data_IF_315442896120
#
_entry.id   IF_315442896120
#
_cell.length_a   1.000
_cell.length_b   1.000
_cell.length_c   1.000
_cell.angle_alpha   90.00
_cell.angle_beta   90.00
_cell.angle_gamma   90.00
#
_symmetry.space_group_name_H-M   'P 1'
#
loop_
_entity.id
_entity.type
_entity.pdbx_description
1 polymer ?
#
# COMPACT_ATOMS: atom_id res chain seq x y z
N UNK A 1 29.32 -30.30 -52.25
CA UNK A 1 27.99 -29.59 -52.04
C UNK A 1 26.64 -30.60 -51.90
N UNK A 2 25.82 -30.88 -51.05
CA UNK A 2 25.34 -32.25 -50.87
C UNK A 2 24.14 -31.71 -49.75
N UNK A 3 23.94 -30.77 -49.75
CA UNK A 3 22.94 -30.39 -48.24
C UNK A 3 21.61 -28.97 -48.82
N UNK A 4 21.10 -29.15 -50.11
CA UNK A 4 19.84 -28.49 -50.64
C UNK A 4 18.66 -28.85 -51.29
N UNK A 5 18.62 -30.31 -51.17
CA UNK A 5 17.25 -30.61 -51.95
C UNK A 5 16.31 -31.86 -51.10
N UNK A 6 16.25 -31.24 -49.72
CA UNK A 6 15.19 -32.14 -49.07
C UNK A 6 14.09 -31.61 -48.51
N UNK A 7 14.17 -30.05 -49.12
CA UNK A 7 12.84 -29.28 -48.87
C UNK A 7 11.80 -28.83 -49.40
N UNK A 8 11.61 -29.72 -50.25
CA UNK A 8 10.06 -30.16 -51.43
C UNK A 8 9.79 -31.61 -51.30
N UNK A 9 9.55 -32.30 -50.31
CA UNK A 9 8.36 -33.47 -50.08
C UNK A 9 6.72 -32.82 -50.32
N UNK A 10 6.91 -33.12 -52.08
CA UNK A 10 5.60 -32.78 -52.42
C UNK A 10 4.50 -33.07 -51.03
N UNK A 11 3.83 -32.00 -50.25
CA UNK A 11 2.80 -32.27 -49.88
C UNK A 11 1.69 -32.38 -50.53
N UNK A 12 0.97 -33.93 -49.73
CA UNK A 12 0.06 -34.04 -50.31
C UNK A 12 -1.45 -33.13 -50.16
N UNK A 13 -1.90 -32.98 -50.98
CA UNK A 13 -3.06 -31.73 -51.02
C UNK A 13 -4.23 -32.21 -51.22
N UNK A 14 -4.45 -33.80 -51.45
CA UNK A 14 -5.84 -34.22 -51.74
C UNK A 14 -6.84 -34.67 -50.30
N UNK A 15 -7.80 -34.28 -50.11
CA UNK A 15 -9.25 -34.32 -49.52
C UNK A 15 -8.50 -35.09 -48.06
N UNK A 16 -8.54 -36.41 -48.35
CA UNK A 16 -8.46 -37.46 -47.73
C UNK A 16 -6.91 -37.02 -46.55
N UNK A 17 -5.82 -36.68 -47.32
CA UNK A 17 -4.51 -36.29 -46.37
C UNK A 17 -4.70 -34.80 -45.64
N UNK A 18 -5.56 -33.62 -46.45
CA UNK A 18 -5.91 -32.68 -45.08
C UNK A 18 -6.97 -33.29 -44.36
N UNK A 19 -8.12 -34.08 -44.44
CA UNK A 19 -9.01 -34.37 -43.15
C UNK A 19 -7.95 -34.82 -42.15
N UNK A 20 -7.21 -35.71 -42.59
CA UNK A 20 -7.02 -36.58 -41.58
C UNK A 20 -5.43 -35.78 -40.45
N UNK A 21 -4.78 -34.50 -41.62
CA UNK A 21 -4.42 -33.65 -40.82
C UNK A 21 -4.88 -32.67 -40.31
N UNK A 22 -6.32 -32.41 -40.58
CA UNK A 22 -7.11 -31.15 -39.57
C UNK A 22 -7.33 -32.36 -38.35
N UNK A 23 -7.73 -33.45 -38.44
CA UNK A 23 -8.21 -34.34 -37.38
C UNK A 23 -6.62 -34.55 -36.07
N UNK A 24 -5.99 -34.76 -36.59
CA UNK A 24 -4.58 -34.89 -36.11
C UNK A 24 -4.41 -33.52 -34.98
N UNK A 25 -4.74 -32.48 -35.84
CA UNK A 25 -4.39 -31.15 -35.71
C UNK A 25 -5.62 -30.45 -34.44
N UNK A 26 -6.36 -31.15 -34.29
CA UNK A 26 -8.02 -31.11 -33.47
C UNK A 26 -7.56 -31.97 -32.52
N UNK A 27 -6.95 -33.30 -32.27
CA UNK A 27 -6.93 -34.25 -31.49
C UNK A 27 -5.86 -33.53 -30.59
N UNK A 28 -4.31 -32.56 -31.01
CA UNK A 28 -3.93 -32.16 -30.19
C UNK A 28 -4.11 -30.95 -29.70
N UNK A 29 -5.37 -30.35 -30.42
CA UNK A 29 -5.51 -29.10 -29.48
C UNK A 29 -6.71 -29.83 -28.26
N UNK A 30 -7.46 -30.60 -28.48
CA UNK A 30 -8.02 -31.46 -27.57
C UNK A 30 -7.12 -31.94 -26.26
N UNK A 31 -6.02 -32.81 -26.48
CA UNK A 31 -5.19 -33.22 -25.39
C UNK A 31 -4.50 -32.39 -24.64
N UNK A 32 -4.43 -30.38 -25.51
CA UNK A 32 -4.30 -29.26 -24.76
C UNK A 32 -5.31 -28.62 -23.72
N UNK A 33 -6.49 -28.86 -24.08
CA UNK A 33 -7.60 -29.10 -23.27
C UNK A 33 -7.99 -29.43 -22.57
N UNK A 34 -7.57 -30.68 -22.21
CA UNK A 34 -7.47 -31.24 -20.76
C UNK A 34 -6.68 -31.27 -19.96
N UNK A 35 -6.32 -30.01 -19.73
CA UNK A 35 -5.38 -29.98 -18.32
C UNK A 35 -6.60 -28.99 -17.92
N UNK A 36 -6.83 -29.71 -16.89
CA UNK A 36 -8.13 -29.72 -15.80
C UNK A 36 -7.64 -27.70 -15.43
N UNK A 37 -8.75 -27.19 -15.94
CA UNK A 37 -8.74 -25.47 -16.20
C UNK A 37 -9.28 -25.69 -14.11
N UNK A 38 -8.53 -25.15 -13.18
CA UNK A 38 -8.93 -25.00 -11.92
C UNK A 38 -10.55 -23.94 -11.78
N UNK A 39 -11.31 -24.81 -11.07
CA UNK A 39 -12.88 -24.19 -11.51
C UNK A 39 -12.50 -23.16 -10.36
N UNK A 40 -13.70 -22.45 -10.64
CA UNK A 40 -13.91 -20.72 -9.83
C UNK A 40 -14.29 -21.22 -8.53
N UNK A 41 -14.76 -22.36 -8.14
CA UNK A 41 -14.33 -22.85 -6.52
C UNK A 41 -13.22 -23.32 -6.23
N UNK A 42 -12.42 -24.01 -6.80
CA UNK A 42 -11.43 -24.64 -6.14
C UNK A 42 -10.21 -23.25 -6.42
N UNK A 43 -10.69 -22.26 -7.36
CA UNK A 43 -9.25 -21.02 -6.94
C UNK A 43 -10.18 -20.25 -5.95
N UNK A 44 -10.82 -19.68 -6.06
CA UNK A 44 -11.72 -19.45 -5.07
C UNK A 44 -11.39 -19.63 -2.91
N UNK A 45 -11.58 -21.57 -2.71
CA UNK A 45 -10.78 -22.26 -2.02
C UNK A 45 -8.93 -21.70 -1.68
N UNK A 46 -8.22 -21.69 -3.02
CA UNK A 46 -6.98 -21.63 -2.72
C UNK A 46 -6.84 -20.15 -1.89
N UNK A 47 -7.48 -19.31 -2.62
CA UNK A 47 -7.36 -17.86 -1.93
C UNK A 47 -7.53 -17.44 -0.92
N UNK A 48 -8.72 -18.15 -0.12
CA UNK A 48 -8.92 -18.02 1.32
C UNK A 48 -8.13 -19.09 1.94
N UNK A 49 -7.82 -19.83 1.63
CA UNK A 49 -6.31 -20.54 2.00
C UNK A 49 -5.32 -19.44 2.39
N UNK A 50 -4.90 -19.20 1.24
CA UNK A 50 -3.94 -17.97 1.02
C UNK A 50 -4.21 -17.01 2.48
N UNK A 51 -5.27 -16.48 2.53
CA UNK A 51 -5.80 -15.56 2.67
C UNK A 51 -5.76 -15.55 5.13
N UNK A 52 -6.03 -17.21 5.11
CA UNK A 52 -5.70 -18.44 6.82
C UNK A 52 -4.31 -18.07 6.57
N UNK A 53 -3.53 -18.47 5.67
CA UNK A 53 -2.15 -18.19 5.80
C UNK A 53 -1.78 -16.61 6.58
N UNK A 54 -2.07 -15.67 5.87
CA UNK A 54 -1.86 -14.18 5.77
C UNK A 54 -1.89 -14.11 7.14
N UNK A 55 -3.27 -14.50 7.73
CA UNK A 55 -3.31 -14.08 9.10
C UNK A 55 -3.21 -14.43 10.10
N UNK A 56 -2.04 -16.00 9.59
CA UNK A 56 -1.56 -16.59 10.39
C UNK A 56 0.25 -15.91 10.49
N UNK A 57 0.45 -15.17 9.52
CA UNK A 57 2.10 -14.07 9.73
C UNK A 57 1.44 -13.47 10.91
N UNK A 58 0.73 -12.67 11.33
CA UNK A 58 0.64 -11.28 11.86
C UNK A 58 0.86 -11.68 13.53
N UNK A 59 1.72 -11.36 13.54
CA UNK A 59 2.40 -11.49 15.24
C UNK A 59 1.85 -10.46 16.05
N UNK A 60 2.04 -10.82 18.03
CA UNK A 60 1.76 -9.57 18.45
C UNK A 60 1.80 -8.49 18.03
N UNK A 61 3.31 -7.72 17.82
CA UNK A 61 3.67 -6.28 17.51
C UNK A 61 2.79 -5.62 16.41
N UNK A 62 2.37 -6.56 15.44
CA UNK A 62 1.63 -6.16 14.59
C UNK A 62 0.01 -5.63 14.91
N UNK A 63 -0.38 -6.52 15.86
CA UNK A 63 -1.97 -6.02 16.10
C UNK A 63 -1.52 -5.35 17.14
N UNK A 64 -0.37 -4.95 17.96
CA UNK A 64 -0.13 -3.75 19.27
C UNK A 64 -0.52 -2.38 18.23
N UNK A 65 0.37 -2.18 17.18
CA UNK A 65 0.36 -1.40 16.18
C UNK A 65 -1.29 -1.14 15.62
N UNK A 66 -1.99 -2.37 15.19
CA UNK A 66 -3.32 -1.92 14.95
C UNK A 66 -3.88 -1.39 15.60
N UNK A 67 -3.99 -1.91 17.04
CA UNK A 67 -5.32 -1.67 17.80
C UNK A 67 -4.86 -0.09 18.33
N UNK A 68 -3.72 0.31 18.47
CA UNK A 68 -3.35 1.71 18.30
C UNK A 68 -3.94 2.90 16.69
N UNK A 69 -3.47 2.43 15.78
CA UNK A 69 -4.19 3.13 14.88
C UNK A 69 -5.99 2.78 14.62
N UNK A 70 -6.16 1.76 15.08
CA UNK A 70 -7.83 1.53 14.96
C UNK A 70 -8.31 2.51 16.28
N UNK A 71 -7.79 2.40 17.31
CA UNK A 71 -8.04 3.97 18.53
C UNK A 71 -8.19 4.86 17.75
N UNK A 72 -7.11 5.11 16.79
CA UNK A 72 -7.06 6.79 16.85
C UNK A 72 -7.84 6.81 15.22
N UNK A 73 -8.62 5.66 14.46
CA UNK A 73 -8.86 5.91 13.35
C UNK A 73 -10.85 5.97 14.08
N UNK A 74 -10.90 5.57 15.48
CA UNK A 74 -12.10 5.11 15.59
C UNK A 74 -12.81 3.49 14.69
N UNK A 75 -12.23 3.11 14.61
CA UNK A 75 -12.90 1.79 13.96
C UNK A 75 -12.46 0.50 15.17
N UNK A 76 -12.88 -0.85 14.53
CA UNK A 76 -12.62 -1.93 14.97
C UNK A 76 -11.55 -2.54 14.40
N UNK A 77 -10.42 -3.14 15.68
CA UNK A 77 -8.93 -3.37 14.86
C UNK A 77 -8.77 -4.56 14.24
N UNK A 78 -9.92 -5.50 13.83
CA UNK A 78 -10.22 -6.51 13.05
C UNK A 78 -10.47 -6.06 11.87
N UNK A 79 -10.86 -4.62 11.55
CA UNK A 79 -11.46 -3.99 10.46
C UNK A 79 -10.18 -3.69 9.40
N UNK A 80 -9.29 -3.39 10.25
CA UNK A 80 -7.91 -2.60 9.91
C UNK A 80 -7.24 -4.54 9.11
N UNK A 81 -7.21 -5.40 10.62
CA UNK A 81 -6.49 -6.52 9.76
C UNK A 81 -7.08 -7.24 9.25
N UNK A 82 -8.13 -7.44 8.82
CA UNK A 82 -9.06 -7.70 7.06
C UNK A 82 -8.60 -7.23 5.98
N UNK A 83 -7.70 -5.30 6.33
CA UNK A 83 -7.55 -5.19 4.99
C UNK A 83 -6.39 -5.38 4.72
N UNK A 84 -5.28 -5.54 5.29
CA UNK A 84 -4.06 -5.56 5.41
C UNK A 84 -3.21 -7.63 4.96
N UNK A 85 -4.59 -7.87 5.67
CA UNK A 85 -4.41 -9.76 4.59
C UNK A 85 -4.79 -10.21 3.44
N UNK A 86 -5.23 -8.53 2.73
CA UNK A 86 -5.76 -8.85 1.85
C UNK A 86 -4.50 -9.25 0.85
N UNK A 87 -3.17 -8.64 0.89
CA UNK A 87 -2.39 -8.78 0.03
C UNK A 87 -0.97 -9.17 0.82
N UNK A 88 0.12 -10.05 0.40
CA UNK A 88 1.33 -10.27 1.00
C UNK A 88 2.18 -9.37 0.91
N UNK A 89 2.19 -8.06 0.19
CA UNK A 89 2.79 -6.86 0.07
C UNK A 89 2.38 -5.95 1.03
N UNK A 90 1.16 -5.84 1.59
CA UNK A 90 1.04 -5.63 3.60
C UNK A 90 1.76 -5.63 3.99
N UNK A 91 1.37 -6.83 4.25
CA UNK A 91 1.72 -7.72 5.45
C UNK A 91 3.92 -7.58 5.38
N UNK A 92 4.64 -7.87 4.42
CA UNK A 92 5.87 -6.97 4.24
C UNK A 92 6.12 -5.95 4.23
N UNK A 93 5.04 -4.80 3.82
CA UNK A 93 5.51 -3.79 4.72
C UNK A 93 5.16 -3.35 6.49
N UNK A 94 4.28 -3.87 6.62
CA UNK A 94 4.54 -4.03 8.23
C UNK A 94 5.16 -4.68 8.91
N UNK A 95 5.84 -6.05 8.56
CA UNK A 95 6.77 -6.44 9.06
C UNK A 95 8.01 -5.59 8.40
N UNK A 96 7.98 -4.95 7.76
CA UNK A 96 9.56 -4.18 7.75
C UNK A 96 9.56 -3.05 8.85
N UNK A 97 8.57 -2.62 9.14
CA UNK A 97 8.78 -2.01 10.18
C UNK A 97 9.13 -1.87 11.53
N UNK A 98 9.25 -3.51 11.64
CA UNK A 98 10.01 -3.95 13.04
C UNK A 98 11.30 -4.51 13.02
N UNK A 99 12.10 -4.49 11.56
CA UNK A 99 13.52 -5.41 11.61
C UNK A 99 14.17 -4.04 11.37
N UNK A 100 15.18 -4.56 12.43
CA UNK A 100 16.60 -3.70 12.10
C UNK A 100 16.88 -3.05 10.96
N UNK A 101 17.02 -2.09 10.57
CA UNK A 101 17.05 -1.35 9.41
C UNK A 101 16.10 -1.23 8.31
N UNK A 102 14.76 -1.63 8.60
CA UNK A 102 13.88 -1.91 8.06
C UNK A 102 13.02 -0.32 8.06
N UNK A 103 12.07 -0.07 7.99
CA UNK A 103 11.17 1.28 6.83
C UNK A 103 11.00 1.79 8.54
N UNK A 104 11.45 2.92 8.29
CA UNK A 104 11.30 4.04 9.96
C UNK A 104 9.95 4.48 9.91
N UNK A 105 8.86 4.41 8.55
CA UNK A 105 7.53 4.98 8.91
C UNK A 105 6.74 3.92 7.41
N UNK A 106 5.30 3.83 8.15
CA UNK A 106 4.43 2.80 7.02
C UNK A 106 3.16 3.80 7.54
N UNK A 107 2.05 4.03 6.70
CA UNK A 107 1.41 4.55 6.44
C UNK A 107 -0.55 3.72 6.54
N UNK A 108 -0.67 3.89 7.35
CA UNK A 108 -1.90 2.73 7.40
C UNK A 108 -3.10 3.58 6.85
N UNK A 109 -3.83 3.25 5.60
CA UNK A 109 -4.92 4.17 5.18
C UNK A 109 -6.04 3.31 5.81
N UNK A 110 -7.13 4.09 5.89
CA UNK A 110 -8.69 3.64 5.97
C UNK A 110 -9.50 4.68 5.13
N UNK A 111 -9.83 3.75 4.03
CA UNK A 111 -10.03 4.71 2.94
C UNK A 111 -10.95 4.25 1.92
N UNK A 112 -12.14 4.90 0.92
CA UNK A 112 -12.37 4.48 -0.27
C UNK A 112 -11.47 3.92 -0.99
N UNK A 113 -11.25 2.39 -1.38
CA UNK A 113 -10.80 1.85 -2.35
C UNK A 113 -11.40 0.85 -3.45
N UNK A 114 -10.89 0.48 -4.69
CA UNK A 114 -11.73 -0.31 -5.58
C UNK A 114 -12.15 -1.93 -4.27
N UNK A 115 -12.74 -2.59 -4.80
CA UNK A 115 -13.20 -4.01 -4.12
C UNK A 115 -12.40 -4.56 -3.69
N UNK A 116 -12.48 -5.70 -2.74
CA UNK A 116 -11.32 -6.58 -3.07
C UNK A 116 -10.85 -7.67 -4.07
N UNK A 117 -10.09 -7.93 -4.64
CA UNK A 117 -9.91 -8.75 -5.89
C UNK A 117 -10.00 -9.98 -5.13
N UNK A 118 -10.07 -10.85 -6.76
CA UNK A 118 -10.37 -12.25 -6.17
C UNK A 118 -9.12 -12.82 -5.79
N UNK A 119 -8.46 -12.89 -5.77
CA UNK A 119 -6.71 -12.93 -5.10
C UNK A 119 -6.94 -13.15 -3.73
N UNK A 120 -7.15 -11.65 -3.20
CA UNK A 120 -7.49 -11.45 -1.80
C UNK A 120 -8.09 -12.58 -0.95
N UNK A 121 -9.08 -13.43 -1.60
CA UNK A 121 -9.62 -14.23 -0.96
C UNK A 121 -10.97 -13.55 -0.35
N UNK A 122 -11.45 -12.75 -0.51
CA UNK A 122 -12.78 -11.88 0.26
C UNK A 122 -13.37 -11.67 -0.90
N UNK A 123 -13.52 -11.79 -1.92
CA UNK A 123 -14.11 -11.30 -3.39
C UNK A 123 -15.45 -12.18 -3.33
N UNK A 124 -16.87 -10.95 -3.08
CA UNK A 124 -18.25 -12.03 -3.48
C UNK A 124 -18.59 -11.28 -4.18
N UNK A 125 -19.48 -11.79 -5.33
CA UNK A 125 -20.49 -11.34 -6.45
C UNK A 125 -21.14 -10.01 -6.11
N UNK A 126 -21.51 -9.79 -4.44
CA UNK A 126 -22.22 -8.48 -4.37
C UNK A 126 -21.47 -7.37 -4.94
N UNK A 127 -19.86 -7.24 -5.47
CA UNK A 127 -18.80 -6.63 -5.04
C UNK A 127 -19.01 -6.19 -6.81
N UNK A 128 -19.47 -7.03 -7.22
CA UNK A 128 -19.26 -6.59 -9.10
C UNK A 128 -20.33 -5.12 -9.06
N UNK A 129 -20.72 -4.81 -8.67
CA UNK A 129 -21.72 -3.69 -9.11
C UNK A 129 -20.99 -2.59 -8.33
N UNK A 130 -20.11 -2.74 -6.94
CA UNK A 130 -20.09 -1.62 -6.06
C UNK A 130 -18.12 -1.07 -6.92
N UNK A 131 -18.72 0.24 -7.09
CA UNK A 131 -16.90 0.78 -7.96
C UNK A 131 -16.01 1.13 -6.42
N UNK A 132 -16.29 1.51 -5.50
CA UNK A 132 -15.68 1.68 -4.09
C UNK A 132 -16.46 1.23 -2.98
N UNK A 133 -15.65 0.94 -2.12
CA UNK A 133 -15.54 0.39 -0.46
C UNK A 133 -14.92 0.90 0.27
N UNK A 134 -15.42 0.97 1.22
CA UNK A 134 -14.39 1.52 2.87
C UNK A 134 -12.95 0.27 2.96
N UNK A 135 -11.88 0.61 2.52
CA UNK A 135 -11.06 -0.43 3.11
C UNK A 135 -9.74 -0.06 3.93
N UNK A 136 -9.02 -0.86 4.23
CA UNK A 136 -7.87 -0.76 5.22
C UNK A 136 -6.33 -1.44 4.43
N UNK A 137 -5.25 -0.55 3.96
CA UNK A 137 -4.10 -1.02 3.10
C UNK A 137 -3.12 -0.28 4.59
N UNK A 138 -2.19 -0.89 4.23
CA UNK A 138 -0.75 -0.52 4.45
C UNK A 138 0.32 0.00 3.54
N UNK A 139 0.77 0.85 3.50
CA UNK A 139 2.25 1.49 2.54
C UNK A 139 3.38 2.13 2.71
N UNK A 140 4.26 1.89 2.59
CA UNK A 140 5.38 2.94 2.51
C UNK A 140 5.53 4.01 1.91
N UNK A 141 4.14 4.67 1.20
CA UNK A 141 3.53 5.87 0.60
C UNK A 141 3.96 5.80 -0.93
N UNK A 142 4.79 4.40 -1.52
CA UNK A 142 5.00 3.81 -2.89
C UNK A 142 4.06 3.25 -3.81
N UNK A 143 3.16 3.12 -3.35
CA UNK A 143 1.93 1.72 -3.61
C UNK A 143 0.84 2.59 -3.66
N UNK A 144 -0.01 2.73 -2.83
CA UNK A 144 -1.28 3.65 -2.66
C UNK A 144 -1.36 4.89 -1.97
N UNK A 145 -2.15 5.66 -2.96
CA UNK A 145 -2.14 6.77 -2.76
C UNK A 145 -3.11 7.10 -1.44
N UNK A 146 -2.96 8.46 -0.84
CA UNK A 146 -3.91 8.83 0.53
C UNK A 146 -4.85 9.33 -0.42
N UNK A 147 -6.54 9.08 -0.31
CA UNK A 147 -7.32 9.58 -0.55
C UNK A 147 -8.23 9.86 0.50
N UNK A 148 -8.34 9.10 1.75
CA UNK A 148 -9.08 9.23 2.99
C UNK A 148 -8.50 9.63 4.28
N UNK A 149 -8.65 8.52 5.38
CA UNK A 149 -8.13 8.83 7.04
C UNK A 149 -6.46 7.81 7.09
N UNK A 150 -5.99 8.32 7.02
CA UNK A 150 -4.39 7.57 7.46
C UNK A 150 -3.74 7.81 9.14
N UNK A 151 -3.27 6.69 9.82
CA UNK A 151 -2.53 6.70 10.62
C UNK A 151 -1.02 6.46 10.53
N UNK A 152 -0.45 7.59 10.08
CA UNK A 152 1.32 7.58 10.03
C UNK A 152 1.43 6.86 11.33
N UNK A 153 2.63 5.74 10.86
CA UNK A 153 3.11 4.88 12.35
C UNK A 153 4.71 5.13 11.79
N UNK A 154 5.85 5.76 12.64
CA UNK A 154 6.93 5.70 12.59
C UNK A 154 7.87 5.88 14.17
N UNK A 155 9.13 5.27 13.65
CA UNK A 155 10.25 5.32 14.44
C UNK A 155 11.35 6.22 14.02
N UNK A 156 12.11 6.98 15.17
CA UNK A 156 13.21 7.68 15.15
C UNK A 156 14.14 6.49 14.94
N UNK A 157 14.90 5.53 15.88
CA UNK A 157 15.72 4.36 15.92
C UNK A 157 15.12 3.59 15.03
N UNK A 158 16.50 2.82 14.01
CA UNK A 158 16.33 1.90 13.41
C UNK A 158 16.98 0.97 13.29
N UNK A 159 18.35 0.96 14.38
CA UNK A 159 19.15 0.06 14.48
C UNK A 159 18.57 -1.01 15.12
N UNK A 160 17.89 -1.33 15.99
CA UNK A 160 17.32 -2.31 16.47
C UNK A 160 15.79 -2.47 15.83
N UNK A 161 15.60 -3.98 16.20
CA UNK A 161 14.46 -4.69 15.84
C UNK A 161 13.83 -4.64 17.07
N UNK A 162 12.35 -3.89 16.62
CA UNK A 162 11.19 -3.84 17.53
C UNK A 162 10.16 -5.00 17.85
N UNK A 163 10.62 -5.59 19.08
CA UNK A 163 9.78 -6.41 19.98
C UNK A 163 8.90 -5.49 20.58
N UNK A 164 7.61 -6.12 21.38
CA UNK A 164 6.89 -5.84 21.65
C UNK A 164 6.78 -4.52 23.01
N UNK A 165 8.15 -4.82 23.73
CA UNK A 165 8.64 -3.78 24.74
C UNK A 165 9.02 -2.30 24.19
N UNK A 166 9.47 -2.08 22.67
CA UNK A 166 9.98 -1.17 22.38
C UNK A 166 8.75 -0.17 22.28
N UNK A 167 7.57 -0.89 21.71
CA UNK A 167 6.60 -0.18 20.57
C UNK A 167 5.66 0.66 21.66
N UNK A 168 6.01 0.53 22.74
CA UNK A 168 5.65 1.98 23.90
C UNK A 168 6.04 3.17 23.93
N UNK A 169 7.51 3.06 23.71
CA UNK A 169 8.70 3.98 24.16
C UNK A 169 9.12 4.68 22.98
N UNK A 170 9.02 4.00 21.18
CA UNK A 170 9.79 4.23 20.44
C UNK A 170 9.18 3.72 19.16
N UNK A 171 7.95 3.98 19.10
CA UNK A 171 6.77 4.19 18.19
C UNK A 171 5.98 5.34 18.04
N UNK A 172 5.53 6.46 17.09
CA UNK A 172 5.21 7.54 17.79
C UNK A 172 4.06 7.36 16.45
N UNK A 173 3.11 7.60 16.47
CA UNK A 173 2.20 7.75 15.68
C UNK A 173 0.99 8.88 15.09
N UNK A 174 0.97 9.89 13.92
CA UNK A 174 0.40 10.65 13.54
C UNK A 174 -0.66 10.15 12.73
N UNK A 175 -1.70 11.73 12.66
CA UNK A 175 -2.84 11.20 11.94
C UNK A 175 -3.24 12.07 11.06
N UNK A 176 -3.45 12.15 9.75
CA UNK A 176 -3.58 12.50 8.35
C UNK A 176 -5.36 12.57 8.11
N UNK A 177 -6.01 12.92 7.43
CA UNK A 177 -6.99 13.17 6.82
C UNK A 177 -7.37 14.04 5.51
N UNK A 178 -7.56 13.14 4.28
CA UNK A 178 -7.75 14.32 3.13
C UNK A 178 -9.45 14.25 3.26
N UNK A 179 -9.43 15.61 3.11
CA UNK A 179 -10.88 16.68 2.70
C UNK A 179 -11.70 15.51 1.65
N UNK A 180 -12.96 15.49 1.65
CA UNK A 180 -13.54 14.80 0.57
C UNK A 180 -13.71 15.59 -0.53
N UNK A 181 -13.48 16.56 -0.43
CA UNK A 181 -14.01 18.22 -1.33
C UNK A 181 -13.04 18.12 -1.87
N UNK A 182 -11.37 18.83 -1.21
CA UNK A 182 -10.26 19.03 -2.09
C UNK A 182 -9.41 18.04 -2.52
N UNK A 183 -9.79 16.27 -1.78
CA UNK A 183 -9.04 15.19 -2.71
C UNK A 183 -7.91 15.40 -2.42
N UNK A 184 -6.80 16.46 -1.77
CA UNK A 184 -5.67 16.87 -1.61
C UNK A 184 -4.77 15.93 -0.09
N UNK A 185 -4.03 15.02 -0.96
CA UNK A 185 -3.24 14.22 0.07
C UNK A 185 -2.17 15.63 0.70
N UNK A 186 -2.02 16.42 -0.26
CA UNK A 186 -1.10 17.27 -0.11
C UNK A 186 -1.61 18.37 1.17
N UNK A 187 -2.76 18.62 1.11
CA UNK A 187 -3.85 19.46 2.18
C UNK A 187 -3.78 18.74 3.37
N UNK A 188 -3.77 17.56 3.19
CA UNK A 188 -3.68 16.81 4.66
C UNK A 188 -2.39 16.61 4.94
N UNK A 189 -1.51 16.60 4.51
CA UNK A 189 0.00 16.29 4.76
C UNK A 189 0.41 18.43 5.79
N UNK A 190 -0.16 18.80 4.76
CA UNK A 190 0.11 20.78 5.26
C UNK A 190 -0.63 20.67 6.69
N UNK A 191 -1.61 20.12 6.80
CA UNK A 191 -2.43 20.47 7.48
C UNK A 191 -2.12 19.96 9.28
N UNK A 192 -1.49 18.67 9.11
CA UNK A 192 -0.57 18.10 10.18
C UNK A 192 0.40 19.14 10.59
N UNK A 193 1.14 19.21 9.70
CA UNK A 193 2.61 20.38 9.62
C UNK A 193 2.38 21.07 10.08
N UNK A 194 1.35 22.00 10.02
CA UNK A 194 0.55 23.14 10.37
C UNK A 194 0.49 23.16 11.78
N UNK A 195 -0.55 22.21 12.55
CA UNK A 195 -0.93 21.64 13.84
C UNK A 195 0.23 21.14 14.38
N UNK A 196 1.05 20.64 14.19
CA UNK A 196 1.86 19.47 15.33
C UNK A 196 3.27 20.05 15.02
N UNK A 197 3.90 20.30 13.86
CA UNK A 197 5.13 20.31 13.51
C UNK A 197 5.43 22.05 14.02
N UNK A 198 4.62 23.07 13.51
CA UNK A 198 5.09 24.25 13.16
C UNK A 198 5.29 24.89 14.52
N UNK A 199 3.72 24.35 15.60
CA UNK A 199 3.74 24.67 17.02
C UNK A 199 5.22 24.50 17.75
N UNK A 200 5.55 22.90 17.55
CA UNK A 200 6.60 22.79 18.32
C UNK A 200 8.11 23.26 17.86
N UNK A 201 8.01 23.37 16.51
CA UNK A 201 9.51 24.27 16.16
C UNK A 201 9.04 25.51 16.97
N UNK A 202 7.99 26.71 16.87
CA UNK A 202 8.01 27.57 17.69
C UNK A 202 8.71 27.75 19.43
N UNK A 203 7.90 26.24 19.73
CA UNK A 203 8.20 26.54 21.26
C UNK A 203 9.63 25.74 21.77
N UNK A 204 10.57 25.62 20.06
CA UNK A 204 11.55 24.84 21.13
C UNK A 204 12.65 25.86 21.22
N UNK A 205 13.16 25.97 22.42
CA UNK A 205 13.83 26.98 22.97
C UNK A 205 15.63 26.27 22.69
N UNK A 206 15.80 25.15 22.14
CA UNK A 206 17.36 24.32 22.38
C UNK A 206 17.47 24.17 20.50
N UNK A 207 18.11 25.30 20.07
CA UNK A 207 18.98 24.89 18.59
C UNK A 207 20.32 24.65 18.58
N UNK A 208 21.21 24.11 19.11
CA UNK A 208 22.09 23.42 19.26
C UNK A 208 22.96 25.05 19.48
N UNK A 209 24.06 24.91 18.94
CA UNK A 209 25.00 25.72 18.41
C UNK A 209 24.59 27.27 18.44
N UNK A 210 23.48 27.24 17.60
CA UNK A 210 22.47 28.60 17.38
C UNK A 210 21.90 29.26 18.37
N UNK A 211 21.96 28.34 19.61
CA UNK A 211 21.35 28.63 20.91
C UNK A 211 22.28 29.67 21.62
N UNK A 212 23.75 29.70 20.92
CA UNK A 212 24.98 30.07 22.02
C UNK A 212 25.53 31.57 21.44
N UNK A 213 24.77 32.35 20.44
CA UNK A 213 25.44 33.29 19.76
C UNK A 213 24.19 34.18 19.28
N UNK A 214 24.57 35.61 19.51
CA UNK A 214 23.16 36.57 18.79
C UNK A 214 22.83 36.38 17.52
N UNK A 215 24.02 36.15 16.71
CA UNK A 215 23.42 35.94 15.01
C UNK A 215 22.43 34.71 15.01
N UNK A 216 22.62 33.50 16.00
CA UNK A 216 21.99 32.33 15.87
C UNK A 216 20.06 33.09 15.38
N UNK A 217 20.02 33.43 16.94
CA UNK A 217 18.62 34.26 16.98
C UNK A 217 17.74 34.82 15.53
N UNK A 218 18.71 35.33 15.12
CA UNK A 218 18.43 35.69 13.62
C UNK A 218 18.29 34.70 12.70
N UNK A 219 19.22 33.76 12.56
CA UNK A 219 19.10 32.03 11.66
C UNK A 219 17.21 31.76 11.85
N UNK A 220 17.59 31.60 13.33
CA UNK A 220 16.41 30.86 14.11
C UNK A 220 15.21 31.65 13.62
N UNK A 221 14.69 32.44 14.01
CA UNK A 221 13.62 33.29 13.01
C UNK A 221 13.32 33.28 11.75
N UNK A 222 14.56 33.61 10.93
CA UNK A 222 13.97 33.55 9.23
C UNK A 222 13.94 31.69 9.24
N UNK A 223 14.48 30.96 9.25
CA UNK A 223 14.26 29.75 9.29
C UNK A 223 12.30 29.17 9.71
N UNK A 224 12.44 29.77 11.01
CA UNK A 224 10.37 29.78 11.59
C UNK A 224 10.24 30.26 10.07
N UNK A 225 9.66 31.54 9.89
CA UNK A 225 9.33 32.31 8.54
C UNK A 225 9.44 31.43 7.92
N UNK A 226 10.38 31.25 7.35
CA UNK A 226 10.46 30.57 5.95
C UNK A 226 9.67 29.29 5.86
N UNK A 227 9.72 28.60 7.23
CA UNK A 227 8.94 27.06 7.24
C UNK A 227 7.26 27.57 7.16
N UNK A 228 6.98 28.13 8.02
CA UNK A 228 5.68 28.82 8.30
C UNK A 228 5.21 29.31 6.35
N UNK A 229 5.83 30.39 6.02
CA UNK A 229 5.38 30.58 4.61
C UNK A 229 5.25 29.39 3.38
N UNK A 230 6.27 28.58 3.44
CA UNK A 230 5.88 27.11 3.32
C UNK A 230 5.21 26.07 3.59
N UNK A 231 4.87 26.33 4.71
CA UNK A 231 3.08 25.49 5.27
C UNK A 231 2.01 26.02 4.53
N UNK A 232 2.06 27.49 4.86
CA UNK A 232 0.89 28.38 3.74
C UNK A 232 0.60 28.23 2.72
N UNK A 233 2.16 28.34 2.08
CA UNK A 233 2.34 27.80 0.06
C UNK A 233 1.72 27.18 0.18
N UNK A 234 1.65 25.72 0.59
CA UNK A 234 1.29 24.69 0.36
C UNK A 234 -0.44 24.16 1.22
N UNK A 235 -0.40 25.21 2.20
CA UNK A 235 -2.11 25.48 2.48
C UNK A 235 -2.95 26.00 1.33
N UNK A 236 -2.37 27.39 0.96
CA UNK A 236 -2.92 27.95 -0.38
C UNK A 236 -3.37 27.64 -1.51
N UNK A 237 -2.46 26.61 -1.86
CA UNK A 237 -2.55 26.17 -3.18
C UNK A 237 -3.75 24.83 -2.96
N UNK A 238 -4.90 24.86 -2.02
CA UNK A 238 -6.32 23.81 -1.58
C UNK A 238 -6.77 24.97 -2.72
N UNK A 239 -6.90 26.08 -2.59
CA UNK A 239 -8.08 26.68 -3.22
C UNK A 239 -7.98 26.61 -5.24
N UNK A 240 -6.25 26.37 -5.78
CA UNK A 240 -6.12 26.96 -7.18
C UNK A 240 -6.67 25.27 -7.79
N UNK A 241 -6.95 24.08 -6.91
CA UNK A 241 -7.43 22.81 -7.80
C UNK A 241 -8.31 22.65 -7.72
N UNK A 242 -9.46 23.50 -7.40
CA UNK A 242 -10.87 23.87 -7.16
C UNK A 242 -11.18 24.32 -8.44
N UNK A 243 -10.63 25.11 -9.28
CA UNK A 243 -10.92 25.75 -10.57
C UNK A 243 -10.27 25.00 -11.75
N UNK A 244 -10.34 24.23 -12.25
CA UNK A 244 -9.74 23.34 -13.22
C UNK A 244 -11.34 22.44 -13.44
#
# INVERSE_FOLDING_TARGET
>A
MAHITAYFAARDYTKPAIDRRIAELLKRRVGLEELPTESLKERLAKFKENRNARQALLKATHRQVLEVAAFILNVDPDTLEEGIIDKDEYINVLDSFFLKDGKRAILIHYQPMEPPPFESGRWNPQYERETEVIRCCVTDGSTEQLSGKCVIVYRLKSDIDFETKHLHEEAYYAYAEVDPVSRSALAAISDLILRLNLPAIIANKVWGELSKCETGDKVVNNFICDFRDFCEFLSSKRVQLIII
#
